data_IF_010924655378
#
_entry.id   IF_010924655378
#
_cell.length_a   1.000
_cell.length_b   1.000
_cell.length_c   1.000
_cell.angle_alpha   90.00
_cell.angle_beta   90.00
_cell.angle_gamma   90.00
#
_symmetry.space_group_name_H-M   'P 1'
#
loop_
_entity.id
_entity.type
_entity.pdbx_description
1 polymer ?
#
# COMPACT_ATOMS: atom_id res chain seq x y z
N UNK A 1 33.24 27.34 35.42
CA UNK A 1 31.94 26.90 35.55
C UNK A 1 30.80 26.67 34.40
N UNK A 2 30.84 27.89 33.47
CA UNK A 2 29.78 27.98 32.54
C UNK A 2 30.41 26.95 31.24
N UNK A 3 31.67 26.54 31.06
CA UNK A 3 31.95 26.39 30.29
C UNK A 3 31.97 24.50 30.03
N UNK A 4 32.00 23.60 31.94
CA UNK A 4 32.10 22.64 32.08
C UNK A 4 30.58 22.07 31.78
N UNK A 5 29.49 22.92 32.01
CA UNK A 5 28.03 23.34 32.15
C UNK A 5 27.88 23.33 30.29
N UNK A 6 28.43 23.89 29.72
CA UNK A 6 27.91 23.83 27.90
C UNK A 6 28.37 22.51 27.81
N UNK A 7 30.07 22.08 27.71
CA UNK A 7 30.52 20.75 27.91
C UNK A 7 29.70 19.75 27.84
N UNK A 8 29.40 19.50 29.09
CA UNK A 8 28.38 18.52 30.00
C UNK A 8 27.19 18.44 28.87
N UNK A 9 26.71 19.62 28.63
CA UNK A 9 24.91 19.83 27.61
C UNK A 9 25.30 19.17 26.62
N UNK A 10 26.62 19.77 25.85
CA UNK A 10 26.50 18.93 24.47
C UNK A 10 27.11 17.66 24.38
N UNK A 11 27.74 16.78 25.62
CA UNK A 11 27.75 15.99 25.57
C UNK A 11 26.95 14.88 25.35
N UNK A 12 25.57 15.47 26.27
CA UNK A 12 24.32 14.54 26.96
C UNK A 12 23.59 14.91 25.26
N UNK A 13 23.45 15.87 24.98
CA UNK A 13 22.66 16.03 23.56
C UNK A 13 23.37 15.05 22.77
N UNK A 14 25.07 15.02 22.21
CA UNK A 14 25.43 13.97 21.65
C UNK A 14 25.23 12.34 21.56
N UNK A 15 25.17 12.38 22.93
CA UNK A 15 24.64 10.72 23.23
C UNK A 15 23.41 10.45 23.08
N UNK A 16 22.49 11.46 23.03
CA UNK A 16 21.13 11.24 22.77
C UNK A 16 20.82 10.88 21.30
N UNK A 17 21.31 11.92 20.59
CA UNK A 17 21.17 11.24 19.15
C UNK A 17 21.94 10.09 18.95
N UNK A 18 23.17 9.62 19.47
CA UNK A 18 23.81 8.67 19.30
C UNK A 18 22.40 7.22 20.04
N UNK A 19 22.44 7.51 21.09
CA UNK A 19 21.11 6.44 21.32
C UNK A 19 19.42 6.61 20.94
N UNK A 20 19.32 7.78 20.64
CA UNK A 20 17.44 7.61 20.41
C UNK A 20 18.19 8.16 19.07
N UNK A 21 18.05 7.60 17.63
CA UNK A 21 18.48 7.83 16.27
C UNK A 21 17.25 8.43 15.58
N UNK A 22 15.67 8.20 15.95
CA UNK A 22 14.41 8.69 16.03
C UNK A 22 13.83 9.59 16.86
N UNK A 23 13.21 10.86 16.44
CA UNK A 23 12.52 11.23 17.12
C UNK A 23 11.09 9.85 17.32
N UNK A 24 9.85 10.45 18.22
CA UNK A 24 8.54 9.81 18.09
C UNK A 24 7.54 10.51 16.96
N UNK A 25 8.28 11.58 16.52
CA UNK A 25 7.32 11.82 15.22
C UNK A 25 8.19 10.88 13.92
N UNK A 26 9.85 11.36 13.65
CA UNK A 26 10.12 10.05 12.75
C UNK A 26 10.19 8.72 12.68
N UNK A 27 9.80 8.16 14.31
CA UNK A 27 9.44 6.50 14.53
C UNK A 27 8.42 6.32 13.93
N UNK A 28 6.84 7.09 13.93
CA UNK A 28 6.14 7.20 13.47
C UNK A 28 5.64 7.09 11.98
N UNK A 29 6.34 8.33 11.20
CA UNK A 29 6.24 8.36 10.35
C UNK A 29 7.20 6.92 9.06
N UNK A 30 8.49 6.22 9.47
CA UNK A 30 8.78 5.07 9.27
C UNK A 30 7.81 3.94 9.39
N UNK A 31 7.56 3.80 10.74
CA UNK A 31 6.26 2.62 10.38
C UNK A 31 5.22 3.29 9.71
N UNK A 32 4.91 4.22 9.30
CA UNK A 32 3.36 4.45 8.59
C UNK A 32 3.83 3.89 7.30
N UNK A 33 5.75 4.62 6.60
CA UNK A 33 5.82 4.14 5.30
C UNK A 33 5.93 2.85 5.09
N UNK A 34 6.40 1.71 6.21
CA UNK A 34 6.35 0.23 5.84
C UNK A 34 5.50 0.19 5.85
N UNK A 35 4.06 0.48 6.57
CA UNK A 35 3.05 -0.61 6.73
C UNK A 35 2.30 0.34 5.62
N UNK A 36 2.46 1.40 4.65
CA UNK A 36 2.05 1.76 3.48
C UNK A 36 2.19 0.74 1.93
N UNK A 37 3.60 0.09 2.37
CA UNK A 37 3.84 -0.87 0.99
C UNK A 37 3.59 -1.90 1.33
N UNK A 38 3.01 -2.42 2.73
CA UNK A 38 2.71 -3.64 2.90
C UNK A 38 0.85 -3.43 2.54
N UNK A 39 0.34 -2.57 2.92
CA UNK A 39 -1.37 -2.04 3.10
C UNK A 39 -1.03 -2.29 0.96
N UNK A 40 -0.65 -1.37 0.56
CA UNK A 40 -0.54 -1.77 -1.16
C UNK A 40 -0.52 -3.21 -1.52
N UNK A 41 0.58 -3.80 -1.44
CA UNK A 41 0.79 -4.86 -1.45
C UNK A 41 -0.15 -6.07 -1.44
N UNK A 42 -1.06 -6.24 -0.33
CA UNK A 42 -2.16 -6.85 0.44
C UNK A 42 -3.66 -6.37 -0.48
N UNK A 43 -3.56 -4.93 -0.59
CA UNK A 43 -4.92 -4.46 -1.50
C UNK A 43 -4.34 -4.82 -2.96
N UNK A 44 -3.57 -4.93 -3.26
CA UNK A 44 -3.03 -5.66 -4.91
C UNK A 44 -3.29 -6.99 -4.92
N UNK A 45 -2.49 -7.72 -4.02
CA UNK A 45 -2.99 -9.57 -4.62
C UNK A 45 -4.34 -9.56 -4.74
N UNK A 46 -5.40 -9.18 -3.87
CA UNK A 46 -6.85 -10.10 -3.93
C UNK A 46 -7.61 -9.28 -5.22
N UNK A 47 -7.45 -8.21 -5.43
CA UNK A 47 -7.87 -7.79 -7.34
C UNK A 47 -7.24 -8.32 -8.26
N UNK A 48 -5.91 -8.45 -8.40
CA UNK A 48 -4.89 -9.49 -9.01
C UNK A 48 -5.87 -10.88 -9.26
N UNK A 49 -6.09 -11.45 -8.20
CA UNK A 49 -6.73 -12.99 -8.37
C UNK A 49 -8.25 -12.77 -8.55
N UNK A 50 -8.67 -11.77 -8.34
CA UNK A 50 -10.12 -11.45 -8.53
C UNK A 50 -10.39 -11.30 -10.28
N UNK A 51 -9.87 -10.97 -10.89
CA UNK A 51 -8.90 -10.67 -12.29
C UNK A 51 -9.35 -12.07 -12.92
N UNK A 52 -8.16 -12.03 -12.93
CA UNK A 52 -7.59 -13.88 -12.97
C UNK A 52 -8.77 -14.26 -12.78
N UNK A 53 -9.37 -14.95 -12.16
CA UNK A 53 -10.84 -15.51 -11.91
C UNK A 53 -11.96 -15.44 -12.74
N UNK A 54 -11.79 -13.95 -12.92
CA UNK A 54 -13.20 -13.64 -14.11
C UNK A 54 -12.63 -13.70 -15.48
N UNK A 55 -11.34 -13.21 -15.36
CA UNK A 55 -10.93 -13.57 -17.31
C UNK A 55 -11.14 -15.07 -17.38
N UNK A 56 -10.75 -15.65 -16.61
CA UNK A 56 -10.51 -17.10 -16.63
C UNK A 56 -11.91 -17.51 -17.07
N UNK A 57 -12.79 -17.35 -16.41
CA UNK A 57 -14.19 -18.12 -16.42
C UNK A 57 -15.19 -17.29 -17.55
N UNK A 58 -14.79 -16.48 -17.82
CA UNK A 58 -15.21 -15.55 -18.79
C UNK A 58 -15.14 -16.17 -20.36
N UNK A 59 -13.57 -16.61 -20.29
CA UNK A 59 -13.34 -16.91 -21.34
C UNK A 59 -13.57 -18.69 -21.66
N UNK A 60 -13.96 -19.40 -20.47
CA UNK A 60 -13.98 -20.67 -20.76
C UNK A 60 -15.92 -20.95 -20.83
N UNK A 61 -16.43 -19.66 -20.34
CA UNK A 61 -18.01 -19.19 -20.90
C UNK A 61 -18.21 -18.76 -22.30
N UNK A 62 -17.55 -18.54 -22.81
CA UNK A 62 -17.42 -17.76 -24.13
C UNK A 62 -16.99 -18.97 -24.94
N UNK A 63 -15.81 -20.00 -24.90
CA UNK A 63 -15.21 -20.80 -25.34
C UNK A 63 -16.44 -21.98 -25.79
N UNK A 64 -17.99 -22.20 -24.66
CA UNK A 64 -18.88 -23.04 -24.23
C UNK A 64 -19.79 -22.48 -24.78
N UNK A 65 -20.39 -21.49 -25.29
CA UNK A 65 -21.34 -20.68 -25.76
C UNK A 65 -20.73 -19.40 -26.21
N UNK A 66 -20.55 -19.54 -27.45
CA UNK A 66 -20.10 -18.10 -29.17
C UNK A 66 -20.90 -17.66 -28.96
N UNK A 67 -22.36 -17.83 -28.49
CA UNK A 67 -23.30 -16.96 -29.27
C UNK A 67 -23.67 -15.95 -27.70
N UNK A 68 -23.44 -16.42 -26.60
CA UNK A 68 -23.48 -15.02 -25.51
C UNK A 68 -22.31 -14.60 -25.43
N UNK A 69 -20.95 -14.76 -26.40
CA UNK A 69 -19.61 -14.20 -26.17
C UNK A 69 -19.19 -12.45 -25.64
N UNK A 70 -20.60 -12.02 -26.74
CA UNK A 70 -20.68 -10.17 -26.52
C UNK A 70 -21.09 -9.75 -24.89
N UNK A 71 -22.24 -10.76 -24.22
CA UNK A 71 -22.78 -10.39 -22.94
C UNK A 71 -21.98 -10.86 -22.02
N UNK A 72 -21.14 -12.22 -22.06
CA UNK A 72 -20.18 -12.32 -21.28
C UNK A 72 -18.91 -11.54 -21.18
N UNK A 73 -18.48 -10.98 -22.28
CA UNK A 73 -17.35 -10.18 -22.89
C UNK A 73 -17.48 -8.67 -21.75
N UNK A 74 -18.98 -8.53 -21.98
CA UNK A 74 -19.70 -6.81 -21.50
C UNK A 74 -19.53 -7.00 -19.92
N UNK A 75 -19.36 -8.00 -19.27
CA UNK A 75 -19.87 -8.85 -17.79
C UNK A 75 -18.60 -8.91 -17.29
N UNK A 76 -17.53 -9.31 -18.05
CA UNK A 76 -16.18 -8.86 -17.44
C UNK A 76 -15.63 -8.32 -17.80
N UNK A 77 -16.01 -7.26 -18.32
CA UNK A 77 -15.13 -5.82 -18.05
C UNK A 77 -15.76 -4.99 -17.31
N UNK A 78 -17.06 -5.34 -16.44
CA UNK A 78 -17.59 -4.42 -15.74
C UNK A 78 -16.88 -4.54 -14.60
N UNK A 79 -17.01 -6.13 -14.18
CA UNK A 79 -16.45 -7.10 -13.13
C UNK A 79 -14.80 -6.46 -12.32
N UNK A 80 -14.12 -6.44 -13.81
CA UNK A 80 -12.45 -6.12 -14.29
C UNK A 80 -12.56 -4.80 -13.82
N UNK A 81 -13.62 -3.67 -14.16
CA UNK A 81 -13.54 -2.31 -13.58
C UNK A 81 -14.02 -2.69 -12.33
N UNK A 82 -14.58 -3.16 -11.83
CA UNK A 82 -14.82 -2.82 -9.63
C UNK A 82 -13.76 -3.46 -9.29
N UNK A 83 -13.32 -4.92 -9.84
CA UNK A 83 -11.89 -4.96 -8.93
C UNK A 83 -10.51 -4.33 -8.93
N UNK A 84 -10.75 -3.40 -10.17
CA UNK A 84 -9.60 -2.41 -10.24
C UNK A 84 -10.27 -1.23 -9.68
N UNK A 85 -11.10 -0.94 -9.56
CA UNK A 85 -11.89 0.06 -8.53
C UNK A 85 -11.05 -0.16 -7.02
N UNK A 86 -11.72 -1.24 -6.55
CA UNK A 86 -11.11 -1.71 -4.94
C UNK A 86 -9.39 -1.70 -4.78
N UNK A 87 -8.63 -2.00 -6.58
CA UNK A 87 -7.23 -1.90 -5.86
C UNK A 87 -6.63 -0.48 -6.02
N UNK A 88 -7.72 0.82 -6.55
CA UNK A 88 -7.65 2.11 -6.71
C UNK A 88 -7.71 2.59 -5.06
N UNK A 89 -8.67 2.15 -4.08
CA UNK A 89 -9.02 2.63 -2.92
C UNK A 89 -7.77 2.26 -2.22
N UNK A 90 -7.26 1.02 -2.29
CA UNK A 90 -5.52 0.45 -2.13
C UNK A 90 -4.87 1.55 -2.03
N UNK A 91 -4.76 2.06 -3.31
CA UNK A 91 -3.21 2.61 -3.69
C UNK A 91 -3.75 4.22 -3.18
N UNK A 92 -4.97 4.89 -2.78
CA UNK A 92 -4.88 6.04 -2.00
C UNK A 92 -4.65 5.88 -0.42
N UNK A 93 -5.26 4.59 0.02
CA UNK A 93 -4.26 4.36 1.12
C UNK A 93 -3.45 4.58 1.45
N UNK A 94 -2.41 3.95 0.67
CA UNK A 94 -1.06 3.64 0.07
C UNK A 94 -0.94 5.46 0.12
N UNK A 95 -1.04 6.57 0.32
CA UNK A 95 -0.84 8.02 -0.67
C UNK A 95 -1.34 8.43 0.77
N UNK A 96 -1.81 7.81 1.54
CA UNK A 96 -2.50 8.77 2.70
C UNK A 96 -1.64 8.40 4.02
N UNK A 97 -0.88 7.15 3.75
CA UNK A 97 -0.37 6.60 4.90
C UNK A 97 0.92 6.86 4.74
N UNK A 98 1.72 7.25 3.44
CA UNK A 98 2.88 7.57 3.04
C UNK A 98 3.12 9.15 3.50
N UNK A 99 2.35 10.13 2.92
CA UNK A 99 2.20 11.69 3.47
C UNK A 99 1.44 12.21 3.79
N UNK A 100 0.84 11.64 4.96
CA UNK A 100 0.23 12.25 5.40
C UNK A 100 0.36 11.74 6.86
#
# INVERSE_FOLDING_TARGET
>A
MEALTRIAHASIRVAAEEVIPYTAAEAKANAAAQMAGLAYGLAAIGPSIGIGMIFGKALEAMARQPESAGMVRTTMFLGAAFTEALALIGFVAFILLKFA
#
